data_IF_976669799636
#
_entry.id   IF_976669799636
#
_cell.length_a   1.000
_cell.length_b   1.000
_cell.length_c   1.000
_cell.angle_alpha   90.00
_cell.angle_beta   90.00
_cell.angle_gamma   90.00
#
_symmetry.space_group_name_H-M   'P 1'
#
loop_
_entity.id
_entity.type
_entity.pdbx_description
1 polymer ?
#
# COMPACT_ATOMS: atom_id res chain seq x y z
N UNK A 1 4.66 -14.18 -42.52
CA UNK A 1 3.57 -13.41 -42.50
C UNK A 1 3.45 -12.56 -41.00
N UNK A 2 3.42 -12.38 -40.41
CA UNK A 2 3.60 -11.35 -39.31
C UNK A 2 2.87 -9.91 -39.59
N UNK A 3 1.32 -10.27 -39.26
CA UNK A 3 0.06 -9.69 -39.21
C UNK A 3 -0.06 -8.38 -38.09
N UNK A 4 0.21 -7.92 -38.38
CA UNK A 4 0.43 -6.63 -36.82
C UNK A 4 -1.28 -5.68 -36.87
N UNK A 5 -1.82 -6.04 -35.88
CA UNK A 5 -3.12 -5.69 -35.30
C UNK A 5 -2.64 -4.65 -34.43
N UNK A 6 -3.72 -2.98 -35.01
CA UNK A 6 -3.93 -2.27 -33.95
C UNK A 6 -5.27 -1.44 -33.77
N UNK A 7 -5.75 -1.68 -32.22
CA UNK A 7 -6.62 -0.33 -32.25
C UNK A 7 -7.23 0.66 -32.03
N UNK A 8 -7.37 1.45 -33.03
CA UNK A 8 -7.70 2.72 -33.27
C UNK A 8 -7.91 3.79 -31.95
N UNK A 9 -8.26 3.20 -30.56
CA UNK A 9 -8.12 3.34 -29.04
C UNK A 9 -7.16 3.79 -28.84
N UNK A 10 -5.99 3.21 -29.57
CA UNK A 10 -4.34 3.35 -28.32
C UNK A 10 -3.65 4.76 -29.05
N UNK A 11 -4.07 4.79 -29.99
CA UNK A 11 -3.61 6.20 -30.76
C UNK A 11 -4.52 7.72 -30.43
N UNK A 12 -4.04 8.79 -30.72
CA UNK A 12 -4.85 9.98 -30.97
C UNK A 12 -4.86 10.17 -32.24
N UNK A 13 -6.00 10.72 -32.57
CA UNK A 13 -6.48 10.53 -33.47
C UNK A 13 -5.48 11.72 -34.43
N UNK A 14 -4.82 13.04 -34.40
CA UNK A 14 -3.93 13.46 -34.70
C UNK A 14 -2.73 13.08 -35.12
N UNK A 15 -2.09 11.52 -35.05
CA UNK A 15 -1.08 10.71 -35.40
C UNK A 15 -1.07 9.64 -36.21
N UNK A 16 -2.36 9.34 -36.78
CA UNK A 16 -2.42 8.30 -37.57
C UNK A 16 -2.18 8.95 -39.28
N UNK A 17 -1.05 8.48 -40.02
CA UNK A 17 -0.86 8.91 -40.91
C UNK A 17 -1.36 7.61 -41.94
N UNK A 18 -2.46 7.49 -42.31
CA UNK A 18 -2.73 6.31 -43.00
C UNK A 18 -2.06 6.34 -44.53
N UNK A 19 -1.57 5.31 -44.40
CA UNK A 19 -0.44 5.51 -46.36
C UNK A 19 -1.67 4.61 -47.44
N UNK A 20 -1.71 5.08 -49.03
CA UNK A 20 -2.52 4.20 -49.69
C UNK A 20 -2.16 2.77 -49.76
N UNK A 21 -1.04 2.41 -49.18
CA UNK A 21 -0.47 0.74 -49.38
C UNK A 21 -1.12 0.20 -48.52
N UNK A 22 -1.57 0.89 -47.73
CA UNK A 22 -2.44 -0.11 -46.39
C UNK A 22 -4.10 -0.73 -46.47
N UNK A 23 -4.70 0.13 -47.50
CA UNK A 23 -6.20 -0.01 -48.02
C UNK A 23 -5.62 -0.79 -49.47
N UNK A 24 -6.51 -1.98 -49.48
CA UNK A 24 -6.75 -2.88 -50.53
C UNK A 24 -7.91 -2.45 -51.33
N UNK A 25 -8.12 -1.17 -52.08
CA UNK A 25 -9.22 -0.20 -52.41
C UNK A 25 -9.29 -0.25 -53.97
N UNK A 26 -10.18 -0.91 -54.52
CA UNK A 26 -10.09 -0.98 -56.21
C UNK A 26 -9.99 0.29 -57.00
N UNK A 27 -10.13 1.28 -56.01
CA UNK A 27 -9.85 3.00 -56.56
C UNK A 27 -8.07 2.88 -56.76
N UNK A 28 -7.63 3.67 -58.20
CA UNK A 28 -6.66 3.78 -58.68
C UNK A 28 -5.85 5.51 -57.77
N UNK A 29 -6.35 6.21 -57.10
CA UNK A 29 -5.93 7.24 -56.72
C UNK A 29 -5.01 7.09 -55.74
N UNK A 30 -3.78 7.64 -55.76
CA UNK A 30 -2.36 7.23 -54.91
C UNK A 30 -1.91 8.50 -54.09
N UNK A 31 -3.86 9.43 -53.77
CA UNK A 31 -3.46 10.38 -53.13
C UNK A 31 -3.81 10.01 -51.41
N UNK A 32 -2.84 10.91 -50.61
CA UNK A 32 -3.41 10.69 -49.32
C UNK A 32 -4.40 11.07 -49.02
N UNK A 33 -4.60 10.07 -48.41
CA UNK A 33 -6.30 10.55 -47.54
C UNK A 33 -6.54 11.29 -46.22
N UNK A 34 -6.69 12.21 -46.82
CA UNK A 34 -7.71 13.45 -45.36
C UNK A 34 -8.34 12.52 -44.63
N UNK A 35 -7.67 12.71 -43.65
CA UNK A 35 -8.49 11.42 -42.34
C UNK A 35 -9.49 13.26 -41.58
N UNK A 36 -9.73 13.90 -42.02
CA UNK A 36 -10.89 14.68 -41.14
C UNK A 36 -11.77 14.92 -41.39
N UNK A 37 -12.26 14.49 -42.16
CA UNK A 37 -13.78 14.58 -42.69
C UNK A 37 -14.11 12.51 -42.41
N UNK A 38 -13.65 11.69 -41.76
CA UNK A 38 -14.14 10.29 -41.56
C UNK A 38 -14.37 10.21 -40.06
N UNK A 39 -15.59 10.72 -39.97
CA UNK A 39 -16.80 10.45 -38.53
C UNK A 39 -16.02 8.68 -37.88
N UNK A 40 -15.80 8.68 -36.43
CA UNK A 40 -15.34 7.99 -35.84
C UNK A 40 -16.28 6.30 -35.75
N UNK A 41 -17.68 6.58 -36.24
CA UNK A 41 -18.51 5.69 -36.39
C UNK A 41 -18.06 4.26 -37.81
N UNK A 42 -17.26 5.55 -38.75
CA UNK A 42 -17.27 4.48 -39.98
C UNK A 42 -15.77 3.20 -39.54
N UNK A 43 -15.35 3.09 -38.51
CA UNK A 43 -14.22 2.76 -38.24
C UNK A 43 -14.39 1.62 -37.20
N UNK A 44 -15.57 1.38 -36.45
CA UNK A 44 -15.80 0.48 -36.38
C UNK A 44 -15.66 -0.84 -36.56
N UNK A 45 -15.48 -1.70 -36.16
CA UNK A 45 -15.26 -3.18 -36.93
C UNK A 45 -14.19 -3.16 -38.15
N UNK A 46 -13.47 -2.31 -38.64
CA UNK A 46 -13.12 -2.91 -39.71
C UNK A 46 -11.19 -2.54 -38.94
N UNK A 47 -10.72 -3.86 -39.83
CA UNK A 47 -9.38 -4.13 -39.00
C UNK A 47 -8.46 -4.21 -40.13
N UNK A 48 -7.50 -3.23 -40.05
CA UNK A 48 -6.36 -2.68 -40.83
C UNK A 48 -5.32 -3.81 -40.83
N UNK A 49 -5.08 -4.62 -42.13
CA UNK A 49 -3.81 -5.54 -42.08
C UNK A 49 -2.98 -4.86 -42.74
N UNK A 50 -1.86 -4.70 -41.82
CA UNK A 50 -0.45 -4.10 -43.08
C UNK A 50 0.49 -5.13 -43.06
N UNK A 51 0.60 -5.68 -44.57
CA UNK A 51 1.26 -6.68 -45.00
C UNK A 51 2.30 -6.02 -45.06
N UNK A 52 3.77 -6.03 -45.11
CA UNK A 52 5.01 -5.81 -44.87
C UNK A 52 5.53 -6.70 -46.21
N UNK A 53 5.21 -6.33 -46.99
CA UNK A 53 5.75 -6.25 -48.65
C UNK A 53 7.10 -6.07 -48.49
N UNK A 54 8.18 -7.60 -48.90
CA UNK A 54 8.91 -7.97 -49.12
C UNK A 54 10.37 -8.37 -48.33
N UNK A 55 11.03 -8.93 -48.31
CA UNK A 55 12.17 -9.49 -47.59
C UNK A 55 13.37 -8.45 -47.81
N UNK A 56 13.08 -7.13 -48.05
CA UNK A 56 14.04 -6.23 -48.18
C UNK A 56 15.29 -6.54 -46.88
N UNK A 57 16.39 -7.31 -47.32
CA UNK A 57 17.24 -7.27 -45.99
C UNK A 57 17.76 -6.39 -45.70
N UNK A 58 17.68 -5.84 -44.51
CA UNK A 58 18.16 -4.40 -43.86
C UNK A 58 19.37 -4.57 -43.88
N UNK A 59 19.98 -3.35 -44.75
CA UNK A 59 21.36 -2.93 -44.38
C UNK A 59 22.16 -3.42 -43.16
N UNK A 60 22.92 -3.63 -42.60
CA UNK A 60 23.96 -2.97 -41.37
C UNK A 60 23.81 -2.40 -40.78
N UNK A 61 23.59 -1.29 -41.29
CA UNK A 61 23.42 0.01 -40.46
C UNK A 61 21.70 0.65 -40.08
N UNK A 62 20.81 -0.41 -40.85
CA UNK A 62 19.08 0.09 -40.78
C UNK A 62 19.40 -1.42 -39.63
N UNK A 63 19.69 -2.19 -39.41
CA UNK A 63 19.32 -3.19 -38.01
C UNK A 63 20.47 -2.79 -36.84
N UNK A 64 21.16 -1.71 -36.91
CA UNK A 64 21.82 -0.93 -35.83
C UNK A 64 20.70 0.38 -35.29
N UNK A 65 20.29 0.70 -36.15
CA UNK A 65 19.50 2.25 -35.86
C UNK A 65 17.70 1.28 -34.69
N UNK A 66 17.73 0.37 -35.23
CA UNK A 66 16.49 -0.63 -35.00
C UNK A 66 16.59 -1.02 -32.93
N UNK A 67 18.42 -1.24 -33.01
CA UNK A 67 18.86 -1.42 -31.62
C UNK A 67 19.19 -0.51 -30.77
N UNK A 68 18.18 -0.30 -29.38
CA UNK A 68 18.27 0.68 -28.50
C UNK A 68 19.69 0.09 -27.64
N UNK A 69 20.80 1.89 -27.85
CA UNK A 69 21.87 1.76 -27.49
C UNK A 69 22.40 1.15 -26.23
N UNK A 70 22.93 0.23 -25.36
CA UNK A 70 22.73 0.39 -23.60
C UNK A 70 23.92 1.19 -23.32
N UNK A 71 23.70 1.73 -22.52
CA UNK A 71 24.13 2.91 -21.46
C UNK A 71 25.41 2.19 -20.86
N UNK A 72 26.55 2.33 -20.94
CA UNK A 72 27.71 2.00 -20.19
C UNK A 72 27.72 3.20 -19.18
N UNK A 73 28.13 2.60 -17.91
CA UNK A 73 28.66 3.56 -16.70
C UNK A 73 30.02 4.62 -17.54
N UNK A 74 30.10 5.80 -16.66
CA UNK A 74 30.85 6.77 -17.44
C UNK A 74 32.45 6.67 -16.87
N UNK A 75 33.39 5.97 -17.80
CA UNK A 75 34.79 5.73 -17.42
C UNK A 75 35.21 7.15 -17.57
N UNK A 76 36.51 7.29 -16.12
CA UNK A 76 37.33 8.11 -15.94
C UNK A 76 38.10 8.62 -17.27
N UNK A 77 38.13 9.87 -17.12
CA UNK A 77 39.37 10.06 -18.25
C UNK A 77 41.05 9.90 -17.51
N UNK A 78 41.73 9.16 -18.66
CA UNK A 78 42.85 9.20 -18.05
C UNK A 78 43.87 10.31 -17.65
N UNK A 79 44.26 10.61 -16.57
CA UNK A 79 45.03 11.10 -16.02
C UNK A 79 46.20 11.62 -16.35
N UNK A 80 46.83 12.78 -16.44
CA UNK A 80 48.47 12.88 -16.61
C UNK A 80 49.33 12.34 -15.49
N UNK A 81 50.50 12.23 -15.49
CA UNK A 81 51.47 11.94 -14.46
C UNK A 81 51.56 12.87 -13.86
N UNK A 82 51.50 14.10 -14.12
CA UNK A 82 51.92 15.53 -12.97
C UNK A 82 50.50 15.45 -12.13
N UNK A 83 49.11 15.25 -12.71
CA UNK A 83 48.12 15.59 -12.51
C UNK A 83 47.81 14.18 -10.69
N UNK A 84 48.38 13.00 -11.33
CA UNK A 84 48.77 12.03 -10.05
C UNK A 84 49.67 12.54 -9.07
N UNK A 85 51.03 13.17 -9.50
CA UNK A 85 51.56 13.64 -8.34
C UNK A 85 51.04 14.41 -7.56
N UNK A 86 50.49 15.76 -8.42
CA UNK A 86 49.65 16.45 -7.42
C UNK A 86 48.44 16.02 -6.31
N UNK A 87 47.77 15.02 -6.80
CA UNK A 87 46.74 14.30 -6.75
C UNK A 87 47.25 13.09 -5.19
N UNK A 88 48.06 12.80 -5.39
CA UNK A 88 49.01 11.69 -4.23
C UNK A 88 49.16 12.75 -3.32
N UNK A 89 49.82 13.93 -3.18
CA UNK A 89 49.61 14.85 -1.92
C UNK A 89 49.00 14.98 -0.87
N UNK A 90 47.66 14.88 -1.69
CA UNK A 90 45.88 15.36 -0.48
C UNK A 90 45.02 14.36 -0.87
N UNK A 91 45.11 13.48 -1.98
CA UNK A 91 44.14 13.49 -2.64
C UNK A 91 42.67 13.90 -2.36
N UNK A 92 42.92 15.37 -2.64
CA UNK A 92 42.27 16.73 -2.56
C UNK A 92 42.19 16.98 -4.20
N UNK A 93 40.73 17.78 -5.02
CA UNK A 93 39.35 16.85 -4.65
C UNK A 93 39.30 15.59 -4.90
N UNK A 94 37.88 14.66 -4.35
CA UNK A 94 37.88 13.49 -4.88
C UNK A 94 37.70 13.03 -5.83
N UNK A 95 38.76 12.02 -7.07
CA UNK A 95 38.76 12.05 -8.16
C UNK A 95 38.62 10.45 -8.25
N UNK A 96 37.46 10.45 -9.89
CA UNK A 96 37.10 8.92 -9.54
C UNK A 96 38.13 7.95 -10.67
N UNK A 97 39.13 8.75 -11.20
CA UNK A 97 40.38 7.69 -11.57
C UNK A 97 41.26 7.42 -10.22
N UNK A 98 41.42 7.85 -9.35
CA UNK A 98 42.03 7.67 -8.04
C UNK A 98 41.63 6.28 -7.61
N UNK A 99 42.04 5.41 -7.54
CA UNK A 99 41.87 3.73 -7.03
C UNK A 99 41.56 4.15 -5.30
N UNK A 100 42.15 5.08 -4.56
CA UNK A 100 42.27 5.18 -2.76
C UNK A 100 41.13 6.72 -2.40
N UNK A 101 41.14 7.20 -3.27
CA UNK A 101 39.42 8.30 -3.44
C UNK A 101 38.43 6.80 -3.46
N UNK A 102 38.20 6.37 -4.85
CA UNK A 102 37.21 5.67 -4.52
C UNK A 102 37.17 4.14 -3.45
N UNK A 103 38.15 3.49 -3.40
CA UNK A 103 38.01 2.71 -2.17
C UNK A 103 37.87 3.14 -0.69
N UNK A 104 38.30 4.62 -0.23
CA UNK A 104 37.83 4.99 0.79
C UNK A 104 36.64 6.06 1.12
N UNK A 105 36.66 6.74 -0.25
CA UNK A 105 35.09 7.54 -0.04
C UNK A 105 34.20 7.66 -1.40
N UNK A 106 34.32 6.61 -2.31
CA UNK A 106 33.51 6.22 -3.43
C UNK A 106 31.94 6.37 -2.72
N UNK A 107 31.25 6.81 -2.92
CA UNK A 107 29.55 6.74 -2.50
C UNK A 107 28.87 5.71 -3.85
N UNK A 108 27.99 5.40 -2.99
CA UNK A 108 27.18 4.55 -4.13
C UNK A 108 25.97 5.60 -4.89
N UNK A 109 25.64 4.99 -6.15
CA UNK A 109 25.25 5.96 -6.87
C UNK A 109 23.65 6.13 -6.63
N UNK A 110 22.99 7.37 -6.40
CA UNK A 110 21.61 8.13 -6.44
C UNK A 110 21.04 6.87 -7.17
N UNK A 111 19.72 6.67 -6.06
CA UNK A 111 18.86 5.64 -6.89
C UNK A 111 18.23 6.92 -6.90
N UNK A 112 17.93 7.03 -8.79
CA UNK A 112 17.31 8.42 -9.80
C UNK A 112 15.41 8.13 -9.33
N UNK A 113 14.77 9.11 -8.90
CA UNK A 113 13.67 8.99 -8.49
C UNK A 113 12.97 8.55 -9.63
N UNK A 114 11.78 7.51 -9.46
CA UNK A 114 11.63 6.78 -10.85
C UNK A 114 10.08 7.95 -10.71
N UNK A 115 9.89 8.78 -11.89
CA UNK A 115 8.97 9.50 -12.03
C UNK A 115 7.21 8.88 -12.14
N UNK A 116 7.42 7.55 -12.98
CA UNK A 116 6.41 6.45 -13.39
C UNK A 116 6.37 5.88 -12.63
N UNK A 117 6.50 5.56 -10.92
CA UNK A 117 5.88 4.22 -10.31
C UNK A 117 4.74 3.75 -10.20
N UNK A 118 4.56 2.55 -10.63
CA UNK A 118 3.24 2.27 -10.71
C UNK A 118 2.87 1.80 -9.26
N UNK A 119 1.56 1.20 -8.86
CA UNK A 119 0.92 1.16 -8.25
C UNK A 119 1.72 -0.06 -7.20
N UNK A 120 2.25 0.65 -6.13
CA UNK A 120 3.49 -0.18 -5.39
C UNK A 120 3.01 -0.31 -3.62
N UNK A 121 2.64 -1.03 -3.30
CA UNK A 121 2.87 -1.63 -1.71
C UNK A 121 3.72 -1.65 -1.32
N UNK A 122 4.21 -1.14 -0.72
CA UNK A 122 5.54 -1.41 0.55
C UNK A 122 4.94 -1.72 1.88
N UNK A 123 5.70 -3.11 2.29
CA UNK A 123 5.38 -4.25 3.19
C UNK A 123 6.41 -4.19 4.31
N UNK A 124 6.32 -3.74 5.63
CA UNK A 124 7.16 -4.38 6.62
C UNK A 124 6.79 -4.39 7.76
N UNK A 125 7.83 -5.37 8.83
CA UNK A 125 7.30 -5.76 10.08
C UNK A 125 7.97 -4.51 10.55
N UNK A 126 7.36 -3.84 11.50
CA UNK A 126 7.67 -3.20 12.79
C UNK A 126 7.76 -4.06 14.11
N UNK A 127 8.31 -3.59 15.38
CA UNK A 127 8.05 -3.90 16.95
C UNK A 127 7.49 -3.36 17.73
N UNK A 128 6.70 -3.21 18.70
CA UNK A 128 6.49 -2.41 19.99
C UNK A 128 6.83 -3.15 20.67
N UNK A 129 6.96 -2.38 21.85
CA UNK A 129 7.53 -2.59 23.77
C UNK A 129 7.13 -1.15 23.87
N UNK A 130 7.06 -1.33 25.62
CA UNK A 130 7.05 -0.26 26.77
C UNK A 130 8.45 -0.78 27.13
N UNK A 131 8.81 0.43 27.77
CA UNK A 131 10.16 0.13 28.87
C UNK A 131 10.51 -0.91 29.56
N UNK A 132 8.64 -1.12 30.59
CA UNK A 132 8.62 -2.63 31.41
C UNK A 132 8.67 -3.94 30.88
N UNK A 133 8.57 -3.77 29.36
CA UNK A 133 7.91 -4.91 28.47
C UNK A 133 9.00 -6.14 28.36
N UNK A 134 8.70 -7.53 28.77
CA UNK A 134 10.25 -8.34 28.73
C UNK A 134 9.74 -9.20 27.24
N UNK A 135 8.65 -8.63 26.37
CA UNK A 135 8.51 -9.11 24.92
C UNK A 135 7.87 -7.87 24.00
N UNK A 136 8.34 -8.45 22.89
CA UNK A 136 7.96 -7.11 22.07
C UNK A 136 6.77 -8.08 21.30
N UNK A 137 5.72 -6.55 20.35
CA UNK A 137 4.59 -7.61 19.40
C UNK A 137 5.18 -7.14 18.20
N UNK A 138 4.79 -7.61 16.95
CA UNK A 138 5.36 -7.74 15.79
C UNK A 138 4.07 -6.98 15.29
N UNK A 139 4.36 -6.10 14.15
CA UNK A 139 3.23 -4.65 13.70
C UNK A 139 3.74 -5.06 12.38
N UNK A 140 2.80 -6.00 11.31
CA UNK A 140 2.91 -5.57 10.01
C UNK A 140 2.86 -4.58 9.41
N UNK A 141 3.30 -3.81 8.71
CA UNK A 141 2.78 -2.46 8.35
C UNK A 141 2.79 -2.13 6.57
N UNK A 142 2.00 -1.94 6.34
CA UNK A 142 1.47 -1.85 4.73
C UNK A 142 1.44 -0.20 4.18
N UNK A 143 1.75 -0.12 3.37
CA UNK A 143 1.72 1.31 2.42
C UNK A 143 1.68 1.58 1.34
N UNK A 144 0.61 2.15 0.83
CA UNK A 144 -0.18 2.32 -0.85
C UNK A 144 1.37 3.37 -1.07
N UNK A 145 1.80 3.32 -1.83
CA UNK A 145 2.88 4.52 -2.13
C UNK A 145 1.82 5.78 -3.00
N UNK A 146 1.25 5.26 -3.91
CA UNK A 146 0.52 6.39 -4.43
C UNK A 146 -0.58 7.31 -3.53
N UNK A 147 -1.79 6.70 -2.92
CA UNK A 147 -2.32 7.25 -2.26
C UNK A 147 -1.61 7.89 -0.63
N UNK A 148 -0.60 6.85 -0.28
CA UNK A 148 -0.23 6.75 1.15
C UNK A 148 -1.55 6.34 2.58
N UNK A 149 -2.17 5.84 1.76
CA UNK A 149 -2.71 4.68 3.12
C UNK A 149 -2.19 3.78 3.72
N UNK A 150 -2.39 3.99 4.64
CA UNK A 150 -1.34 2.78 5.82
C UNK A 150 -2.24 1.63 6.32
N UNK A 151 -1.58 0.65 6.69
CA UNK A 151 -2.60 -0.05 7.62
C UNK A 151 -1.17 -1.01 8.62
N UNK A 152 -1.86 -0.95 9.63
CA UNK A 152 -0.99 -1.96 10.84
C UNK A 152 -1.47 -2.80 11.12
N UNK A 153 -0.78 -4.20 11.54
CA UNK A 153 -1.64 -5.15 12.10
C UNK A 153 -1.11 -6.04 12.39
N UNK A 154 -1.56 -6.28 14.38
CA UNK A 154 -0.50 -6.37 15.41
C UNK A 154 -0.80 -8.63 14.97
N UNK A 155 0.41 -8.94 15.66
CA UNK A 155 -0.01 -10.32 15.84
C UNK A 155 0.98 -10.95 16.77
N UNK A 156 0.22 -12.13 17.62
CA UNK A 156 0.90 -12.46 18.65
C UNK A 156 2.49 -12.87 18.06
N UNK A 157 2.43 -13.22 17.40
CA UNK A 157 3.20 -13.84 17.17
C UNK A 157 3.91 -13.57 15.70
N UNK A 158 5.24 -13.83 14.53
CA UNK A 158 5.36 -13.78 12.74
C UNK A 158 4.50 -15.01 12.27
N UNK A 159 4.71 -15.83 13.32
CA UNK A 159 3.90 -17.26 12.61
C UNK A 159 2.50 -17.22 12.27
N UNK A 160 1.51 -16.24 12.55
CA UNK A 160 0.59 -15.88 12.39
C UNK A 160 -0.21 -15.39 10.78
N UNK A 161 0.31 -16.17 10.05
CA UNK A 161 0.51 -15.71 8.77
C UNK A 161 -0.74 -15.47 8.06
N UNK A 162 -1.69 -16.60 8.18
CA UNK A 162 -2.68 -16.76 7.85
C UNK A 162 -3.91 -15.10 8.11
N UNK A 163 -3.98 -14.83 9.23
CA UNK A 163 -4.08 -13.55 9.58
C UNK A 163 -3.72 -12.32 8.67
N UNK A 164 -2.34 -12.14 9.00
CA UNK A 164 -1.58 -11.09 8.50
C UNK A 164 -1.77 -11.22 7.07
N UNK A 165 -1.75 -12.23 6.23
CA UNK A 165 -2.21 -12.61 4.87
C UNK A 165 -3.98 -11.85 4.81
N UNK A 166 -4.77 -12.56 5.09
CA UNK A 166 -6.00 -11.98 4.83
C UNK A 166 -6.22 -10.45 5.15
N UNK A 167 -5.58 -9.92 6.02
CA UNK A 167 -5.51 -8.41 6.67
C UNK A 167 -4.95 -7.95 5.69
N UNK A 168 -4.12 -7.82 4.91
CA UNK A 168 -2.86 -7.60 4.40
C UNK A 168 -3.82 -7.84 2.70
N UNK A 169 -4.63 -8.81 2.74
CA UNK A 169 -5.65 -8.85 1.03
C UNK A 169 -6.75 -7.61 1.08
N UNK A 170 -6.91 -7.49 2.61
CA UNK A 170 -8.53 -6.85 2.33
C UNK A 170 -7.94 -5.20 2.31
N UNK A 171 -6.52 -4.85 2.99
CA UNK A 171 -5.91 -3.44 2.30
C UNK A 171 -5.28 -3.52 1.36
N UNK A 172 -5.35 -4.32 0.58
CA UNK A 172 -4.81 -4.15 -0.92
C UNK A 172 -6.31 -4.03 -1.62
N UNK A 173 -7.49 -4.69 -1.18
CA UNK A 173 -8.42 -4.21 -1.94
C UNK A 173 -9.11 -2.59 -1.71
N UNK A 174 -8.94 -2.60 -0.15
CA UNK A 174 -9.11 -0.91 0.17
C UNK A 174 -8.37 -0.05 -0.53
N UNK A 175 -6.98 0.08 -0.73
CA UNK A 175 -6.53 0.70 -1.55
C UNK A 175 -6.28 0.24 -3.57
N UNK A 176 -7.80 -0.16 -3.63
CA UNK A 176 -7.85 -0.65 -5.02
C UNK A 176 -6.77 -1.30 -5.74
N UNK A 177 -6.03 -1.60 -5.26
CA UNK A 177 -4.58 -2.36 -5.75
C UNK A 177 -4.85 -4.18 -6.27
N UNK A 178 -5.73 -4.19 -7.60
CA UNK A 178 -5.73 -5.49 -7.95
C UNK A 178 -4.75 -5.51 -9.31
N UNK A 179 -3.60 -4.85 -9.74
CA UNK A 179 -3.04 -4.80 -10.48
C UNK A 179 -1.54 -3.85 -9.34
N UNK A 180 -0.28 -4.69 -9.66
CA UNK A 180 0.47 -3.16 -9.12
C UNK A 180 2.02 -4.57 -8.44
N UNK A 181 2.87 -3.76 -7.80
CA UNK A 181 4.08 -4.56 -7.29
C UNK A 181 3.99 -4.20 -5.60
N UNK A 182 4.15 -5.37 -4.98
CA UNK A 182 4.19 -5.59 -3.62
C UNK A 182 5.95 -5.93 -3.36
N UNK A 183 6.36 -4.86 -2.54
CA UNK A 183 7.31 -4.23 -2.46
C UNK A 183 7.82 -4.81 -0.89
N UNK A 184 8.85 -5.74 -0.56
CA UNK A 184 9.21 -5.79 0.78
C UNK A 184 10.62 -6.33 1.01
N UNK A 185 11.38 -6.31 2.24
CA UNK A 185 12.03 -7.03 2.75
C UNK A 185 12.40 -8.80 1.96
N UNK A 186 13.31 -9.46 1.91
CA UNK A 186 13.53 -11.02 2.24
C UNK A 186 13.65 -11.63 3.50
N UNK A 187 12.24 -10.73 4.60
CA UNK A 187 12.29 -11.79 5.42
C UNK A 187 11.76 -13.44 5.42
N UNK A 188 11.68 -14.07 5.75
CA UNK A 188 11.02 -15.16 5.36
C UNK A 188 9.50 -15.23 5.85
N UNK A 189 9.01 -15.02 6.80
CA UNK A 189 7.39 -14.90 6.97
C UNK A 189 6.86 -13.67 6.03
N UNK A 190 7.90 -12.54 5.88
CA UNK A 190 6.85 -11.58 4.73
C UNK A 190 6.68 -12.06 3.06
N UNK A 191 8.08 -12.77 2.94
CA UNK A 191 8.10 -13.28 1.75
C UNK A 191 7.10 -14.40 1.13
N UNK A 192 6.82 -15.61 2.50
CA UNK A 192 5.31 -16.54 2.30
C UNK A 192 4.04 -15.90 1.93
N UNK A 193 3.70 -14.57 2.84
CA UNK A 193 2.71 -13.97 2.87
C UNK A 193 2.51 -12.99 1.54
N UNK A 194 3.57 -12.67 0.98
CA UNK A 194 3.48 -11.92 -0.68
C UNK A 194 3.56 -12.76 -1.56
N UNK A 195 4.27 -14.06 -1.65
CA UNK A 195 3.67 -15.15 -2.42
C UNK A 195 2.14 -15.73 -2.36
N UNK A 196 1.77 -15.83 -1.18
CA UNK A 196 0.14 -16.21 -0.83
C UNK A 196 -0.61 -15.41 -1.69
N UNK A 197 -0.22 -13.83 -1.46
CA UNK A 197 -1.15 -13.11 -1.79
C UNK A 197 -0.93 -12.86 -3.61
N UNK A 198 0.01 -12.61 -4.13
CA UNK A 198 0.06 -12.71 -5.20
C UNK A 198 -0.16 -13.57 -6.07
N UNK A 199 -0.51 -15.04 -5.45
CA UNK A 199 -1.20 -15.97 -5.90
C UNK A 199 -2.88 -16.07 -5.93
N UNK A 200 -3.31 -15.15 -4.91
CA UNK A 200 -4.68 -15.09 -4.86
C UNK A 200 -5.01 -13.85 -5.53
N UNK A 201 -3.93 -12.87 -5.56
CA UNK A 201 -4.36 -11.34 -6.56
C UNK A 201 -3.72 -11.23 -7.79
N UNK A 202 -3.89 -11.93 -8.65
CA UNK A 202 -2.97 -12.59 -10.26
C UNK A 202 -2.35 -11.03 -11.19
N UNK A 203 -2.96 -10.41 -10.60
CA UNK A 203 -2.17 -8.66 -11.21
C UNK A 203 -1.29 -8.22 -10.34
N UNK A 204 -0.92 -8.99 -9.28
CA UNK A 204 0.26 -8.21 -8.40
C UNK A 204 1.55 -9.30 -8.76
N UNK A 205 3.00 -8.50 -8.61
CA UNK A 205 4.17 -9.09 -8.62
C UNK A 205 4.75 -8.53 -7.79
N UNK A 206 5.46 -9.39 -7.02
CA UNK A 206 6.31 -9.74 -6.18
C UNK A 206 8.06 -9.02 -6.42
N UNK A 207 8.12 -8.22 -5.43
CA UNK A 207 9.51 -7.80 -5.81
C UNK A 207 10.18 -7.51 -4.20
N UNK A 208 11.67 -7.93 -4.30
CA UNK A 208 11.89 -7.84 -3.19
C UNK A 208 12.95 -6.85 -3.13
N UNK A 209 13.24 -6.20 -1.88
CA UNK A 209 14.13 -4.81 -1.64
C UNK A 209 15.99 -5.53 -2.07
N UNK A 210 16.72 -5.05 -2.85
CA UNK A 210 17.88 -5.35 -2.71
C UNK A 210 18.82 -5.30 -1.20
N UNK A 211 19.63 -6.08 -0.84
CA UNK A 211 20.27 -5.89 0.41
C UNK A 211 21.15 -4.98 0.53
N UNK A 212 20.78 -4.09 1.78
CA UNK A 212 21.36 -3.03 2.33
C UNK A 212 20.97 -1.78 1.61
N UNK A 213 19.71 -1.86 0.75
CA UNK A 213 18.78 -0.67 0.33
C UNK A 213 17.69 0.09 1.00
N UNK A 214 18.50 0.83 1.99
CA UNK A 214 17.45 1.41 2.60
C UNK A 214 16.20 2.95 2.36
N UNK A 215 17.12 2.99 1.13
CA UNK A 215 16.51 4.06 0.19
C UNK A 215 15.25 3.76 -0.53
N UNK A 216 15.25 2.06 -0.74
CA UNK A 216 14.09 1.05 -1.24
C UNK A 216 12.64 0.85 -0.83
N UNK A 217 12.88 0.83 0.83
CA UNK A 217 12.07 0.78 1.71
C UNK A 217 11.56 2.69 2.59
N UNK A 218 12.16 3.27 2.08
CA UNK A 218 12.04 4.45 3.33
C UNK A 218 10.53 4.83 3.02
N UNK A 219 9.50 4.61 2.04
CA UNK A 219 8.21 4.60 2.47
C UNK A 219 7.80 4.42 3.67
N UNK A 220 7.73 2.74 3.87
CA UNK A 220 7.42 2.16 5.17
C UNK A 220 7.74 2.13 6.20
N UNK A 221 9.16 2.69 6.35
CA UNK A 221 10.01 3.16 7.15
C UNK A 221 9.39 4.70 7.69
N UNK A 222 9.00 5.70 7.11
CA UNK A 222 8.59 7.08 7.52
C UNK A 222 7.36 6.20 7.66
N UNK A 223 6.19 5.80 7.46
CA UNK A 223 5.30 5.37 7.83
C UNK A 223 4.81 4.55 9.15
N UNK A 224 6.44 4.10 9.52
CA UNK A 224 6.46 3.32 10.88
C UNK A 224 6.89 4.27 12.02
N UNK A 225 7.56 5.36 11.55
CA UNK A 225 7.45 6.62 12.25
C UNK A 225 6.05 7.51 12.73
N UNK A 226 5.53 7.52 11.75
CA UNK A 226 4.79 8.03 11.87
C UNK A 226 3.48 7.63 12.88
N UNK A 227 3.19 6.24 12.50
CA UNK A 227 2.47 5.01 13.12
C UNK A 227 2.84 4.97 14.83
N UNK A 228 4.09 4.95 14.81
CA UNK A 228 4.81 4.30 16.04
C UNK A 228 4.09 6.40 17.05
N UNK A 229 4.64 7.12 16.50
CA UNK A 229 4.24 8.35 17.18
C UNK A 229 2.79 8.73 17.44
N UNK A 230 1.61 8.04 16.60
CA UNK A 230 0.19 7.94 16.99
C UNK A 230 -0.37 6.66 18.14
N UNK A 231 0.43 5.52 18.12
CA UNK A 231 0.41 4.44 19.01
C UNK A 231 0.65 5.12 20.59
N UNK A 232 1.89 5.67 20.22
CA UNK A 232 2.18 6.25 21.61
C UNK A 232 0.98 7.64 21.85
N UNK A 233 0.72 8.23 21.28
CA UNK A 233 -0.19 9.32 21.87
C UNK A 233 -2.00 8.34 22.21
N UNK A 234 -2.22 7.59 21.10
CA UNK A 234 -3.61 7.14 21.81
C UNK A 234 -3.40 6.32 23.34
N UNK A 235 -2.27 5.89 23.40
CA UNK A 235 -1.79 5.15 24.31
C UNK A 235 -1.55 6.09 25.68
N UNK A 236 -0.75 7.19 25.82
CA UNK A 236 -1.33 8.12 26.95
C UNK A 236 -2.49 8.75 26.88
N UNK A 237 -3.13 8.50 26.33
CA UNK A 237 -4.49 9.04 26.04
C UNK A 237 -5.53 8.23 26.64
N UNK A 238 -5.21 6.74 26.52
CA UNK A 238 -5.89 6.22 27.47
C UNK A 238 -5.81 5.52 28.82
N UNK A 239 -4.16 5.85 29.02
CA UNK A 239 -3.26 5.79 30.17
C UNK A 239 -4.33 7.11 31.25
N UNK A 240 -3.98 7.96 30.14
CA UNK A 240 -4.68 9.15 31.18
C UNK A 240 -5.97 9.35 31.91
N UNK A 241 -6.65 8.56 30.70
CA UNK A 241 -8.10 8.57 30.94
C UNK A 241 -9.10 7.75 32.02
N UNK A 242 -7.70 6.78 32.08
CA UNK A 242 -8.47 5.43 32.72
C UNK A 242 -7.83 5.88 33.97
N UNK A 243 -6.84 6.55 34.51
CA UNK A 243 -5.43 6.51 35.10
C UNK A 243 -4.87 5.25 35.45
N UNK A 244 -4.63 4.66 34.41
CA UNK A 244 -4.03 3.09 34.36
C UNK A 244 -2.57 3.17 33.85
N UNK A 245 -1.72 2.13 33.87
CA UNK A 245 -0.55 2.02 32.76
C UNK A 245 -1.16 0.38 32.06
N UNK A 246 -0.80 0.88 30.51
CA UNK A 246 -0.75 -0.33 29.33
C UNK A 246 0.64 -0.76 29.13
N UNK A 247 0.56 -2.01 29.71
CA UNK A 247 1.96 -3.11 28.43
C UNK A 247 1.12 -3.24 27.39
N UNK A 248 2.09 -3.75 26.89
CA UNK A 248 2.00 -4.26 24.87
C UNK A 248 0.85 -5.82 24.93
N UNK A 249 1.22 -6.21 25.88
CA UNK A 249 0.51 -7.61 25.99
C UNK A 249 -1.30 -6.97 26.38
N UNK A 250 -1.35 -5.93 26.59
CA UNK A 250 -3.13 -5.65 27.25
C UNK A 250 -3.75 -5.99 25.60
N UNK A 251 -5.14 -6.36 25.81
CA UNK A 251 -5.88 -6.95 24.87
C UNK A 251 -6.03 -5.49 23.80
N UNK A 252 -6.39 -4.27 24.67
CA UNK A 252 -6.55 -3.19 23.94
C UNK A 252 -5.72 -2.39 22.86
N UNK A 253 -4.23 -3.03 22.71
CA UNK A 253 -3.00 -2.17 22.26
C UNK A 253 -3.20 -2.90 20.57
N UNK A 254 -3.81 -4.07 20.44
CA UNK A 254 -3.85 -4.53 18.70
C UNK A 254 -4.76 -3.32 18.24
N UNK A 255 -5.95 -3.04 18.84
CA UNK A 255 -6.60 -2.43 18.27
C UNK A 255 -6.74 -0.92 18.23
N UNK A 256 -5.48 -0.93 19.51
CA UNK A 256 -4.96 0.88 19.08
C UNK A 256 -3.93 1.22 17.95
N UNK A 257 -3.24 0.05 17.57
CA UNK A 257 -2.42 0.04 16.27
C UNK A 257 -3.58 0.39 15.40
N UNK A 258 -4.40 -0.85 14.90
CA UNK A 258 -5.52 -0.80 14.13
C UNK A 258 -6.24 0.64 13.41
N UNK A 259 -6.60 1.08 14.50
CA UNK A 259 -7.10 2.63 14.53
C UNK A 259 -6.14 3.17 14.66
N UNK A 260 -4.64 3.80 14.99
CA UNK A 260 -3.93 4.45 14.52
C UNK A 260 -4.15 4.73 12.90
N UNK A 261 -3.74 2.87 12.18
CA UNK A 261 -3.30 3.37 10.91
C UNK A 261 -5.11 4.13 10.39
N UNK A 262 -5.87 4.10 10.98
CA UNK A 262 -7.36 4.25 10.38
C UNK A 262 -7.53 5.73 10.42
N UNK A 263 -6.79 6.59 11.49
CA UNK A 263 -7.07 8.27 11.56
C UNK A 263 -5.49 8.64 10.75
N UNK A 264 -4.70 7.89 10.81
CA UNK A 264 -3.54 8.54 9.83
C UNK A 264 -4.01 8.40 8.44
N UNK A 265 -4.22 7.51 7.82
CA UNK A 265 -5.13 7.45 6.62
C UNK A 265 -6.22 8.66 5.91
N UNK A 266 -7.12 8.62 7.43
CA UNK A 266 -8.03 9.39 6.93
C UNK A 266 -7.86 11.19 7.48
N UNK A 267 -7.34 11.43 8.62
CA UNK A 267 -6.81 12.99 8.86
C UNK A 267 -5.52 13.57 8.53
N UNK A 268 -4.45 12.37 8.74
CA UNK A 268 -3.36 13.80 8.08
C UNK A 268 -2.92 13.69 6.91
N UNK A 269 -3.03 14.87 7.18
CA UNK A 269 -2.86 15.54 5.63
C UNK A 269 -1.14 15.81 5.17
N UNK A 270 -1.44 15.87 4.19
CA UNK A 270 0.20 15.35 3.13
C UNK A 270 0.72 16.79 2.75
N UNK A 271 1.66 16.95 2.08
CA UNK A 271 2.41 17.95 1.50
C UNK A 271 1.01 18.87 0.40
N UNK A 272 0.64 18.11 -0.27
CA UNK A 272 -0.27 18.41 -1.02
C UNK A 272 -1.79 18.67 -0.43
N UNK A 273 -1.91 19.25 0.98
CA UNK A 273 -3.15 19.27 1.35
C UNK A 273 -4.06 18.12 1.28
N UNK A 274 -4.11 16.92 1.05
CA UNK A 274 -5.37 16.14 1.02
C UNK A 274 -4.47 15.25 2.11
N UNK A 275 -5.43 14.18 2.22
CA UNK A 275 -5.12 12.87 3.21
C UNK A 275 -5.58 11.94 2.42
N UNK A 276 -4.69 10.83 3.18
CA UNK A 276 -4.82 9.51 1.88
C UNK A 276 -5.92 8.67 1.46
N UNK A 277 -6.91 9.07 2.18
CA UNK A 277 -8.60 8.70 2.12
C UNK A 277 -9.10 9.39 1.01
N UNK A 278 -9.18 11.20 0.85
CA UNK A 278 -8.85 11.74 -0.35
C UNK A 278 -8.60 11.70 -1.81
N UNK A 279 -6.65 10.95 -1.67
CA UNK A 279 -6.34 10.59 -2.75
C UNK A 279 -6.57 8.82 -3.26
N UNK A 280 -7.61 8.72 -2.08
CA UNK A 280 -8.47 7.09 -2.54
C UNK A 280 -9.44 7.27 -3.16
N UNK A 281 -10.44 8.04 -2.89
CA UNK A 281 -12.06 8.03 -2.55
C UNK A 281 -12.10 9.61 -3.27
N UNK A 282 -11.32 10.69 -3.54
CA UNK A 282 -11.92 11.85 -4.01
C UNK A 282 -12.45 12.43 -3.52
N UNK A 283 -12.75 12.30 -2.05
CA UNK A 283 -13.99 12.73 -0.82
C UNK A 283 -13.10 12.85 0.15
N UNK A 284 -13.92 13.68 1.31
CA UNK A 284 -13.53 13.48 2.35
C UNK A 284 -14.46 12.54 3.43
N UNK A 285 -13.52 12.14 4.69
CA UNK A 285 -13.51 10.81 5.26
C UNK A 285 -15.00 12.16 6.53
N UNK A 286 -16.60 11.20 6.12
CA UNK A 286 -17.65 12.80 6.73
C UNK A 286 -17.97 11.66 8.16
N UNK A 287 -17.77 10.09 7.72
CA UNK A 287 -18.56 9.52 9.22
C UNK A 287 -18.09 10.00 10.53
N UNK A 288 -18.97 10.07 11.44
CA UNK A 288 -18.53 10.53 12.64
C UNK A 288 -17.85 9.66 13.56
N UNK A 289 -16.70 9.72 14.23
CA UNK A 289 -15.92 9.15 15.54
C UNK A 289 -15.72 9.62 16.58
N UNK A 290 -15.83 8.49 18.09
CA UNK A 290 -15.33 9.34 19.35
C UNK A 290 -14.30 8.68 19.61
N UNK A 291 -13.97 9.60 20.71
CA UNK A 291 -12.49 8.58 21.25
C UNK A 291 -12.61 7.52 21.69
N UNK A 292 -10.95 7.34 21.33
CA UNK A 292 -10.79 5.73 21.22
C UNK A 292 -11.06 5.60 22.73
N UNK A 293 -11.52 4.21 23.06
CA UNK A 293 -11.25 3.16 24.05
C UNK A 293 -12.43 3.95 24.81
N UNK A 294 -13.62 5.10 24.35
CA UNK A 294 -14.20 5.39 24.67
C UNK A 294 -16.05 5.17 25.12
N UNK A 295 -16.29 4.74 26.15
CA UNK A 295 -17.52 4.43 26.56
C UNK A 295 -18.69 3.98 25.89
N UNK A 296 -19.58 3.61 25.02
CA UNK A 296 -20.95 3.91 24.85
C UNK A 296 -22.05 3.00 25.16
N UNK A 297 -22.85 3.29 25.12
CA UNK A 297 -24.04 2.49 24.95
C UNK A 297 -24.00 1.97 23.52
N UNK A 298 -24.41 0.84 23.18
CA UNK A 298 -24.62 -0.05 21.52
C UNK A 298 -25.67 -0.75 21.56
N UNK A 299 -26.04 -1.05 20.57
CA UNK A 299 -27.69 -2.14 20.22
C UNK A 299 -26.81 -3.54 19.24
N UNK A 300 -26.79 -4.16 20.07
CA UNK A 300 -26.08 -5.68 19.10
C UNK A 300 -26.86 -6.13 18.60
N UNK A 301 -26.54 -6.36 17.35
CA UNK A 301 -27.06 -7.40 16.01
C UNK A 301 -27.90 -8.74 16.58
N UNK A 302 -28.95 -8.48 17.16
CA UNK A 302 -29.79 -9.92 17.72
C UNK A 302 -30.79 -10.08 17.27
N UNK A 303 -30.70 -11.21 16.84
CA UNK A 303 -32.03 -11.71 16.08
C UNK A 303 -33.39 -12.52 16.53
N UNK A 304 -33.32 -12.06 18.15
CA UNK A 304 -34.17 -12.10 19.17
C UNK A 304 -33.94 -11.73 20.57
N UNK A 305 -34.96 -10.60 20.83
CA UNK A 305 -34.83 -10.60 22.08
C UNK A 305 -35.83 -10.43 23.23
N UNK A 306 -36.10 -10.98 24.50
CA UNK A 306 -37.56 -10.94 25.36
C UNK A 306 -37.64 -9.78 25.20
N UNK A 307 -38.88 -9.62 25.53
CA UNK A 307 -39.21 -7.68 24.94
C UNK A 307 -39.23 -7.07 26.45
N UNK A 308 -39.22 -7.68 27.22
CA UNK A 308 -38.85 -6.87 28.58
C UNK A 308 -37.09 -6.85 28.39
N UNK A 309 -36.65 -6.88 28.09
CA UNK A 309 -35.05 -7.25 27.89
C UNK A 309 -34.36 -6.13 27.61
N UNK A 310 -33.17 -5.51 28.13
CA UNK A 310 -32.14 -4.42 27.74
C UNK A 310 -31.70 -4.44 26.34
N UNK A 311 -32.21 -3.48 25.42
CA UNK A 311 -31.81 -3.55 24.07
C UNK A 311 -30.56 -2.81 23.90
N UNK A 312 -29.83 -2.38 24.88
CA UNK A 312 -28.49 -1.60 24.68
C UNK A 312 -27.70 -2.28 25.79
N UNK A 313 -26.62 -2.30 25.60
CA UNK A 313 -25.17 -2.63 26.28
C UNK A 313 -24.03 -1.77 26.17
N UNK A 314 -23.62 -1.60 27.26
CA UNK A 314 -22.21 -0.96 27.66
C UNK A 314 -21.06 -1.29 26.73
N UNK A 315 -20.10 -0.95 25.99
CA UNK A 315 -19.10 -1.48 25.44
C UNK A 315 -17.72 0.17 25.11
N UNK A 316 -17.02 -0.53 24.56
CA UNK A 316 -15.75 0.47 24.36
C UNK A 316 -15.63 0.63 23.17
N UNK A 317 -15.67 1.85 22.81
CA UNK A 317 -15.72 2.34 21.27
C UNK A 317 -14.30 2.06 20.94
N UNK A 318 -13.82 1.05 19.84
CA UNK A 318 -12.78 0.47 19.47
C UNK A 318 -12.28 1.15 17.90
N UNK A 319 -12.83 1.61 17.34
CA UNK A 319 -13.48 2.51 15.81
C UNK A 319 -14.09 2.13 14.85
N UNK A 320 -13.85 1.95 13.74
CA UNK A 320 -14.43 1.80 12.55
C UNK A 320 -13.81 0.52 11.76
N UNK A 321 -15.06 -0.46 11.06
CA UNK A 321 -14.53 -1.45 10.05
C UNK A 321 -14.13 -0.74 8.86
N UNK A 322 -13.06 -1.48 8.32
CA UNK A 322 -12.67 -0.86 7.13
C UNK A 322 -13.70 -0.93 6.20
N UNK A 323 -14.13 -2.38 5.69
CA UNK A 323 -14.69 -2.91 4.83
C UNK A 323 -16.17 -2.38 4.21
N UNK A 324 -17.25 -2.10 5.79
CA UNK A 324 -18.10 -1.84 5.99
C UNK A 324 -19.15 -0.59 6.74
N UNK A 325 -17.52 0.04 7.06
CA UNK A 325 -17.69 0.96 7.90
C UNK A 325 -18.46 1.25 8.69
N UNK A 326 -19.40 0.20 9.23
CA UNK A 326 -19.69 -0.28 10.34
C UNK A 326 -18.93 -0.30 12.05
N UNK A 327 -19.78 0.62 12.97
CA UNK A 327 -18.76 1.21 14.27
C UNK A 327 -18.42 -0.32 15.21
N UNK A 328 -17.27 -0.91 15.58
CA UNK A 328 -16.51 -1.68 16.59
C UNK A 328 -16.67 -1.23 18.14
N UNK A 329 -17.52 -2.07 18.33
CA UNK A 329 -17.54 -1.69 19.89
C UNK A 329 -16.90 -3.20 20.89
N UNK A 330 -16.02 -3.16 21.57
CA UNK A 330 -15.41 -4.02 22.49
C UNK A 330 -16.41 -3.93 24.02
N UNK A 331 -16.58 -4.91 24.01
CA UNK A 331 -17.39 -5.97 25.55
C UNK A 331 -16.73 -6.98 25.64
N UNK A 332 -16.51 -7.08 26.96
CA UNK A 332 -16.08 -8.55 28.08
C UNK A 332 -16.50 -10.05 27.25
N UNK A 333 -17.51 -9.88 26.65
CA UNK A 333 -18.04 -11.15 25.66
C UNK A 333 -17.61 -11.29 24.15
N UNK A 334 -16.65 -10.31 23.81
CA UNK A 334 -15.96 -9.44 22.53
C UNK A 334 -16.26 -8.33 21.96
N UNK A 335 -16.32 -8.60 21.03
CA UNK A 335 -16.11 -7.27 19.37
C UNK A 335 -17.45 -7.57 18.29
N UNK A 336 -18.03 -6.38 18.47
CA UNK A 336 -19.74 -6.24 17.99
C UNK A 336 -19.29 -5.61 16.99
N UNK A 337 -20.28 -5.81 15.41
CA UNK A 337 -20.37 -4.31 14.77
C UNK A 337 -21.48 -4.26 14.99
N UNK A 338 -21.79 -2.87 15.04
CA UNK A 338 -22.83 -2.04 15.13
C UNK A 338 -23.00 -1.18 14.26
N UNK A 339 -24.59 -0.31 13.98
CA UNK A 339 -24.70 0.90 13.42
C UNK A 339 -24.85 2.28 13.88
N UNK A 340 -25.26 1.62 15.36
CA UNK A 340 -25.74 2.93 16.14
C UNK A 340 -25.09 2.58 17.34
N UNK A 341 -24.54 3.82 17.98
CA UNK A 341 -24.15 3.90 19.65
C UNK A 341 -24.85 5.03 19.91
N UNK A 342 -25.18 5.22 21.05
CA UNK A 342 -25.16 6.30 21.73
C UNK A 342 -23.46 6.77 22.90
N UNK A 343 -23.28 8.17 23.05
CA UNK A 343 -21.92 8.42 23.79
C UNK A 343 -22.51 8.91 25.33
N UNK A 344 -21.98 8.57 26.18
CA UNK A 344 -22.16 9.13 27.81
C UNK A 344 -21.66 10.01 27.93
N UNK A 345 -22.41 10.90 28.39
CA UNK A 345 -22.37 12.09 29.42
C UNK A 345 -20.91 12.23 29.72
N UNK A 346 -20.08 13.61 29.37
CA UNK A 346 -18.65 13.79 29.25
C UNK A 346 -18.11 13.03 30.77
N UNK A 347 -18.28 13.26 31.61
CA UNK A 347 -18.13 12.50 32.90
C UNK A 347 -17.89 10.56 32.72
N UNK A 348 -18.88 10.61 32.49
CA UNK A 348 -18.74 8.95 32.08
C UNK A 348 -18.46 8.61 30.96
N UNK A 349 -17.64 9.13 30.11
CA UNK A 349 -17.09 8.55 29.09
C UNK A 349 -15.81 7.10 29.69
N UNK A 350 -15.27 7.36 30.55
CA UNK A 350 -14.18 6.47 31.04
C UNK A 350 -14.64 5.90 32.40
N UNK A 351 -15.51 6.28 33.10
CA UNK A 351 -16.17 6.16 34.06
C UNK A 351 -16.00 4.80 34.87
N UNK A 352 -16.19 3.45 33.93
CA UNK A 352 -16.48 2.02 34.61
C UNK A 352 -15.15 1.68 34.11
N UNK A 353 -13.78 1.50 34.56
CA UNK A 353 -12.45 0.62 34.60
C UNK A 353 -12.99 -0.89 34.72
N UNK A 354 -13.73 -1.00 35.17
CA UNK A 354 -14.38 -2.48 35.26
C UNK A 354 -14.43 -3.00 33.76
N UNK A 355 -15.28 -2.51 33.14
CA UNK A 355 -15.27 -2.95 31.70
C UNK A 355 -14.49 -2.79 30.89
N UNK A 356 -13.93 -1.55 31.05
CA UNK A 356 -12.10 -2.00 30.32
C UNK A 356 -11.32 -2.88 30.47
N UNK A 357 -11.24 -2.96 31.80
CA UNK A 357 -10.03 -4.48 32.04
C UNK A 357 -10.81 -5.75 31.73
N UNK A 358 -12.11 -5.67 31.90
CA UNK A 358 -13.06 -7.13 31.34
C UNK A 358 -12.84 -7.14 30.01
N UNK A 359 -12.39 -6.13 29.16
CA UNK A 359 -12.24 -6.71 27.69
C UNK A 359 -10.92 -7.17 27.18
N UNK A 360 -11.48 -8.38 26.93
CA UNK A 360 -10.05 -9.57 26.59
C UNK A 360 -10.09 -9.86 24.74
N UNK A 361 -10.67 -9.12 24.10
CA UNK A 361 -10.91 -9.79 22.92
C UNK A 361 -9.60 -9.09 22.25
N UNK A 362 -8.96 -9.74 21.05
CA UNK A 362 -7.98 -9.76 20.17
C UNK A 362 -8.45 -9.71 18.70
N UNK A 363 -7.54 -8.95 17.62
CA UNK A 363 -8.37 -9.13 15.82
C UNK A 363 -8.12 -10.65 15.95
N UNK A 364 -6.86 -10.95 16.09
CA UNK A 364 -6.33 -12.63 15.75
C UNK A 364 -7.41 -13.78 16.43
N UNK A 365 -8.11 -13.67 17.51
CA UNK A 365 -9.14 -14.45 17.86
C UNK A 365 -10.61 -14.92 17.69
N UNK A 366 -10.56 -15.52 16.46
CA UNK A 366 -11.41 -16.38 15.95
C UNK A 366 -12.88 -16.52 16.78
N UNK A 367 -12.90 -17.08 17.87
CA UNK A 367 -13.55 -17.64 18.73
C UNK A 367 -14.92 -17.52 19.37
N UNK A 368 -14.45 -15.50 19.29
CA UNK A 368 -15.65 -15.14 20.26
C UNK A 368 -16.77 -14.88 19.67
N UNK A 369 -17.87 -15.71 20.27
CA UNK A 369 -19.59 -16.18 19.73
C UNK A 369 -20.06 -14.53 19.24
N UNK A 370 -20.44 -13.94 18.33
CA UNK A 370 -21.54 -12.70 18.72
C UNK A 370 -19.94 -11.29 18.24
N UNK A 371 -18.75 -12.21 17.61
CA UNK A 371 -17.45 -10.99 17.37
C UNK A 371 -17.71 -10.48 16.61
N UNK A 372 -17.38 -10.17 15.98
CA UNK A 372 -16.29 -9.47 14.85
C UNK A 372 -15.52 -10.04 14.03
N UNK A 373 -16.15 -10.88 13.02
CA UNK A 373 -14.68 -11.36 12.52
C UNK A 373 -14.75 -10.76 11.14
N UNK A 374 -13.42 -10.14 10.14
CA UNK A 374 -13.57 -9.75 8.99
C UNK A 374 -13.94 -10.40 8.27
N UNK A 375 -15.46 -10.05 7.96
CA UNK A 375 -16.10 -10.71 6.74
C UNK A 375 -15.30 -11.60 5.60
N UNK A 376 -14.05 -10.70 5.03
CA UNK A 376 -13.41 -11.95 4.43
C UNK A 376 -12.47 -12.86 4.66
N UNK A 377 -12.77 -12.95 6.13
CA UNK A 377 -11.77 -14.61 6.41
C UNK A 377 -13.30 -15.80 6.58
N UNK A 378 -14.24 -15.23 6.43
CA UNK A 378 -15.41 -15.87 6.51
C UNK A 378 -16.07 -17.09 5.12
N UNK A 379 -15.45 -16.62 4.35
CA UNK A 379 -15.45 -17.04 2.87
C UNK A 379 -14.27 -17.72 2.41
N UNK A 380 -13.29 -17.43 2.71
CA UNK A 380 -12.22 -18.60 2.47
C UNK A 380 -11.56 -19.45 3.31
N UNK A 381 -12.26 -19.89 4.30
CA UNK A 381 -12.41 -21.27 5.14
C UNK A 381 -13.42 -22.36 4.73
N UNK A 382 -14.09 -21.72 3.59
CA UNK A 382 -15.42 -23.10 2.95
C UNK A 382 -15.13 -23.57 1.53
N UNK A 383 -13.86 -23.40 1.48
CA UNK A 383 -12.61 -24.23 0.00
C UNK A 383 -12.31 -24.62 0.35
#
# INVERSE_FOLDING_TARGET
DRTTHYRLSDYDADEIIVRNDVWNTSDQNKDEMDLTHVSMGDWIGKTIFYEKTSDEELTPAELTDQARRARMPPSPLKPTEHEIQVHNLTHLPYRAWCEVCVRSRGRSDYHKPNKNKGPIIQIDFCFIRTETDTKVMPVLVAIDILTGLVSATCTPSKNSYKYLLSDLRSFVYEAGRTYGTIQSDNEAVIRKITEELVKMIPGLQRRATPKYSSASNAQVERAHQTLQSMFRTLRIHIEQSYDIKLNVASPIIPWVVRHAAFLVSRYLQHSDGHTSYQRRWSKDFMQPICEFSEQVLFRPMKKSQAKLESTWSKGLWLGRASDTGEILVGAPTGVFLTRTIRRLPIEDKYSDRKLFFAFRAVPWDHKLDGTFYPTYLHNSLKT
#
